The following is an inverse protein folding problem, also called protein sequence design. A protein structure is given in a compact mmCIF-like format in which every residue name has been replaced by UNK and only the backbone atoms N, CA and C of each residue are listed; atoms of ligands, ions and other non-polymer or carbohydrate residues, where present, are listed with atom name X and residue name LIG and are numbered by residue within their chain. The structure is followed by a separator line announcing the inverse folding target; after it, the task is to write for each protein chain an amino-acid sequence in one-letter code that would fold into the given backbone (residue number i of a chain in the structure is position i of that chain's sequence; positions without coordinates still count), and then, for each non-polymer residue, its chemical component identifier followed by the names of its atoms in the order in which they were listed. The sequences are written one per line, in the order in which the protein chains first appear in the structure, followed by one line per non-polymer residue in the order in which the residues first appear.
data_IF_959452480867
#
_entry.id   IF_959452480867
#
_cell.length_a   1.000
_cell.length_b   1.000
_cell.length_c   1.000
_cell.angle_alpha   90.00
_cell.angle_beta   90.00
_cell.angle_gamma   90.00
#
_symmetry.space_group_name_H-M   'P 1'
#
loop_
_entity.id
_entity.type
_entity.pdbx_description
1 polymer ?
#
# COMPACT_ATOMS: atom_id res chain seq x y z
N UNK A 1 -5.08 29.73 29.72
CA UNK A 1 -4.03 29.90 28.75
C UNK A 1 -3.60 28.15 28.57
N UNK A 2 -4.00 28.35 27.49
CA UNK A 2 -3.69 27.14 26.48
C UNK A 2 -2.19 26.50 26.81
N UNK A 3 -1.58 25.88 26.30
CA UNK A 3 -0.49 26.07 26.32
C UNK A 3 0.01 25.86 24.82
N UNK A 4 1.31 27.23 24.99
CA UNK A 4 1.82 27.17 23.63
C UNK A 4 2.50 25.80 22.80
N UNK A 5 2.14 26.23 21.58
CA UNK A 5 2.49 24.78 20.11
C UNK A 5 3.64 24.44 20.68
N UNK A 6 3.85 22.86 20.90
CA UNK A 6 5.20 22.56 21.23
C UNK A 6 5.51 21.81 20.63
N UNK A 7 6.61 22.23 19.79
CA UNK A 7 7.53 21.24 18.58
C UNK A 7 8.60 20.53 19.43
N UNK A 8 8.91 19.49 18.94
CA UNK A 8 9.97 18.43 19.35
C UNK A 8 11.12 18.23 18.09
N UNK A 9 12.04 19.19 18.45
CA UNK A 9 13.55 18.52 17.61
C UNK A 9 14.09 17.27 18.00
N UNK A 10 14.33 16.39 17.33
CA UNK A 10 15.71 15.09 17.34
C UNK A 10 17.06 15.27 16.41
N UNK A 11 17.19 16.31 15.96
CA UNK A 11 17.88 16.45 15.55
C UNK A 11 17.71 17.77 14.48
N UNK A 12 19.10 17.90 13.60
CA UNK A 12 18.79 19.19 12.57
C UNK A 12 17.94 18.68 11.08
N UNK A 13 17.18 17.27 11.08
CA UNK A 13 17.26 16.71 9.91
C UNK A 13 15.48 16.24 10.36
N UNK A 14 15.52 15.78 12.02
CA UNK A 14 13.92 15.26 12.23
C UNK A 14 13.59 16.23 13.20
N UNK A 15 12.04 16.56 12.78
CA UNK A 15 11.78 17.55 13.80
C UNK A 15 10.13 17.79 13.79
N UNK A 16 9.39 17.85 14.84
CA UNK A 16 7.87 17.58 14.95
C UNK A 16 7.30 19.74 13.94
N UNK A 17 6.22 19.44 13.67
CA UNK A 17 5.34 20.64 13.98
C UNK A 17 4.53 20.84 15.15
N UNK A 18 3.61 21.59 15.76
CA UNK A 18 2.63 21.45 16.55
C UNK A 18 2.02 20.60 17.02
N UNK A 19 2.43 19.72 18.48
CA UNK A 19 1.71 18.66 18.56
C UNK A 19 0.17 19.19 19.36
N UNK A 20 -0.62 18.21 18.56
CA UNK A 20 -2.17 18.29 19.20
C UNK A 20 -2.74 17.46 19.78
N UNK A 21 -3.01 17.64 20.63
CA UNK A 21 -3.94 16.45 21.77
C UNK A 21 -5.73 16.80 21.94
N UNK A 22 -5.84 15.69 21.89
CA UNK A 22 -7.36 15.35 22.07
C UNK A 22 -8.07 14.44 22.43
N UNK A 23 -9.20 14.62 22.81
CA UNK A 23 -10.46 13.38 23.44
C UNK A 23 -11.59 13.09 22.25
N UNK A 24 -11.48 11.84 21.78
CA UNK A 24 -12.39 11.07 21.14
C UNK A 24 -13.18 10.18 21.52
N UNK A 25 -14.60 10.09 21.09
CA UNK A 25 -14.94 8.75 21.77
C UNK A 25 -15.23 7.61 20.81
N UNK A 26 -14.36 6.64 20.99
CA UNK A 26 -14.44 5.90 19.70
C UNK A 26 -15.52 4.36 20.08
N UNK A 27 -16.68 4.42 19.90
CA UNK A 27 -17.90 3.12 20.29
C UNK A 27 -18.26 3.82 21.59
N UNK A 28 -17.82 2.53 22.80
CA UNK A 28 -18.19 2.58 24.47
C UNK A 28 -16.85 3.02 24.51
N UNK A 29 -15.48 3.73 24.26
CA UNK A 29 -14.05 3.96 24.64
C UNK A 29 -14.27 5.49 24.78
N UNK A 30 -13.48 5.81 25.58
CA UNK A 30 -12.55 7.07 25.38
C UNK A 30 -11.45 6.93 25.18
N UNK A 31 -10.99 8.13 24.35
CA UNK A 31 -9.59 7.90 23.89
C UNK A 31 -9.07 8.63 23.51
N UNK A 32 -7.32 8.73 24.18
CA UNK A 32 -6.83 10.48 23.68
C UNK A 32 -6.25 10.03 23.02
N UNK A 33 -5.77 10.97 22.08
CA UNK A 33 -5.40 11.08 20.34
C UNK A 33 -4.17 12.64 21.31
N UNK A 34 -2.99 11.88 20.42
CA UNK A 34 -1.58 12.92 20.17
C UNK A 34 -1.51 12.54 18.83
N UNK A 35 -1.78 13.56 18.08
CA UNK A 35 -1.19 13.94 16.63
C UNK A 35 -0.17 15.14 16.42
N UNK A 36 0.40 14.80 15.66
CA UNK A 36 1.99 15.21 15.20
C UNK A 36 2.64 15.73 13.34
N UNK A 37 2.81 16.60 13.27
CA UNK A 37 3.56 16.37 12.03
C UNK A 37 5.03 16.06 12.04
N UNK A 38 5.27 14.71 11.40
CA UNK A 38 7.11 14.89 11.56
C UNK A 38 7.85 15.31 10.03
N UNK A 39 8.50 16.11 10.47
CA UNK A 39 9.71 16.53 8.91
C UNK A 39 10.71 15.41 9.20
N UNK A 40 11.28 15.38 7.95
CA UNK A 40 12.29 14.46 7.86
C UNK A 40 13.39 15.35 6.71
N UNK A 41 14.42 15.76 6.63
CA UNK A 41 15.11 16.11 6.05
C UNK A 41 15.99 15.29 5.15
N UNK A 42 15.89 15.45 3.98
CA UNK A 42 16.91 14.10 3.12
C UNK A 42 17.36 14.90 2.33
N UNK A 43 18.63 14.62 1.75
CA UNK A 43 19.45 15.10 0.93
C UNK A 43 18.72 14.94 -0.63
N UNK A 44 18.20 14.36 -0.66
CA UNK A 44 17.53 13.88 -2.46
C UNK A 44 16.08 14.95 -2.99
N UNK A 45 16.05 15.73 -1.64
CA UNK A 45 15.00 16.90 -2.20
C UNK A 45 15.43 18.22 -1.20
N UNK A 46 14.23 19.13 -1.77
CA UNK A 46 14.18 20.71 -1.38
C UNK A 46 13.33 20.69 0.10
N UNK A 47 12.68 19.61 -0.11
CA UNK A 47 11.28 19.91 1.06
C UNK A 47 11.20 19.13 1.88
N UNK A 48 11.56 18.99 3.40
CA UNK A 48 11.48 17.86 4.01
C UNK A 48 10.25 16.95 3.75
N UNK A 49 10.69 15.65 3.80
CA UNK A 49 9.29 14.38 3.84
C UNK A 49 8.73 14.87 5.35
N UNK A 50 7.10 15.11 4.75
CA UNK A 50 5.90 15.00 5.94
C UNK A 50 5.39 13.90 6.57
N UNK A 51 5.08 13.05 7.30
CA UNK A 51 4.15 12.37 8.00
C UNK A 51 3.59 13.05 8.80
N UNK A 52 2.03 12.63 8.59
CA UNK A 52 1.25 12.59 9.78
C UNK A 52 1.50 11.40 10.88
N UNK A 53 1.74 11.66 12.17
CA UNK A 53 1.51 11.10 12.69
C UNK A 53 0.60 11.18 14.10
N UNK A 54 0.31 9.93 14.41
CA UNK A 54 -0.63 9.80 15.97
C UNK A 54 -0.61 8.43 16.17
N UNK A 55 -1.04 9.04 17.52
CA UNK A 55 -0.88 7.68 18.98
C UNK A 55 -2.48 8.08 19.41
N UNK A 56 -2.62 6.35 19.63
CA UNK A 56 -3.98 7.01 20.09
C UNK A 56 -4.11 5.78 21.85
N UNK A 57 -5.04 6.45 22.63
CA UNK A 57 -4.72 5.33 23.83
C UNK A 57 -6.12 5.23 24.54
N UNK A 58 -6.69 3.73 24.26
CA UNK A 58 -8.31 3.98 25.33
C UNK A 58 -7.76 3.03 26.53
N UNK A 59 -9.14 2.75 27.14
CA UNK A 59 -9.12 1.65 28.26
C UNK A 59 -8.99 0.43 27.85
N UNK A 60 -9.16 -0.10 26.29
CA UNK A 60 -8.72 -1.24 25.93
C UNK A 60 -7.76 -1.39 25.06
N UNK A 61 -6.60 -0.47 24.59
CA UNK A 61 -5.40 -0.56 23.86
C UNK A 61 -5.30 0.46 23.06
N UNK A 62 -4.23 0.56 22.61
CA UNK A 62 -3.70 1.91 21.85
C UNK A 62 -3.19 1.25 20.11
N UNK A 63 -2.87 2.48 19.64
CA UNK A 63 -2.49 2.58 18.28
C UNK A 63 -1.70 3.41 18.02
N UNK A 64 -0.81 3.23 17.09
CA UNK A 64 0.60 4.50 16.53
C UNK A 64 0.49 4.53 14.91
N UNK A 65 0.00 5.38 14.38
CA UNK A 65 0.41 5.28 12.76
C UNK A 65 1.49 6.57 12.43
N UNK A 66 1.81 6.44 11.36
CA UNK A 66 2.64 7.19 10.42
C UNK A 66 2.43 7.46 8.79
N UNK A 67 1.69 8.25 8.67
CA UNK A 67 1.10 8.36 7.37
C UNK A 67 1.67 9.68 6.22
N UNK A 68 2.82 9.35 4.97
CA UNK A 68 3.22 10.13 4.51
C UNK A 68 2.84 11.03 3.42
N UNK A 69 2.97 12.70 3.95
CA UNK A 69 1.95 13.33 3.44
C UNK A 69 2.19 14.00 1.36
N UNK A 70 3.57 13.39 1.66
CA UNK A 70 4.56 14.02 0.36
C UNK A 70 5.09 13.33 -0.53
N UNK A 71 5.27 13.23 -1.86
CA UNK A 71 5.80 12.15 -2.11
C UNK A 71 7.96 12.22 -2.46
N UNK A 72 8.42 10.89 -2.12
CA UNK A 72 9.79 11.06 -1.99
C UNK A 72 10.05 10.83 -3.33
N UNK A 73 11.39 11.54 -3.79
CA UNK A 73 11.37 11.62 -5.19
C UNK A 73 13.02 11.69 -4.77
N UNK A 74 13.49 10.50 -5.51
CA UNK A 74 15.21 9.99 -6.40
C UNK A 74 15.11 9.80 -4.35
N UNK A 75 14.66 8.53 -4.04
CA UNK A 75 15.02 7.89 -2.33
C UNK A 75 16.07 6.90 -3.04
N UNK A 76 17.21 7.05 -1.73
CA UNK A 76 18.56 7.00 -1.86
C UNK A 76 19.58 7.02 -2.88
N UNK A 77 19.13 7.86 -3.63
CA UNK A 77 19.63 8.56 -4.95
C UNK A 77 19.71 7.51 -6.17
N UNK A 78 18.42 6.68 -5.82
CA UNK A 78 18.18 5.59 -6.95
C UNK A 78 18.08 5.87 -8.42
N UNK A 79 17.51 7.04 -8.78
CA UNK A 79 17.23 7.85 -9.78
C UNK A 79 15.86 8.64 -10.05
N UNK A 80 16.07 9.51 -10.52
CA UNK A 80 14.97 10.36 -11.23
C UNK A 80 13.94 10.27 -11.50
N UNK A 81 13.51 9.22 -12.07
CA UNK A 81 12.47 8.23 -12.09
C UNK A 81 11.68 7.74 -11.20
N UNK A 82 12.24 7.46 -9.95
CA UNK A 82 11.84 6.69 -8.87
C UNK A 82 11.28 7.51 -8.28
N UNK A 83 10.08 7.43 -7.35
CA UNK A 83 9.15 8.06 -6.46
C UNK A 83 8.53 6.98 -6.02
N UNK A 84 8.68 7.59 -4.26
CA UNK A 84 7.38 6.73 -2.86
C UNK A 84 6.60 7.93 -2.78
N UNK A 85 5.43 7.27 -2.99
CA UNK A 85 4.17 7.95 -2.00
C UNK A 85 2.80 6.98 -1.04
N UNK A 86 2.44 7.96 -0.99
CA UNK A 86 1.33 7.06 -0.22
C UNK A 86 1.32 5.83 0.99
N UNK A 87 2.86 5.99 1.65
CA UNK A 87 3.27 5.20 2.20
C UNK A 87 2.73 5.81 4.27
N UNK A 88 1.99 4.03 4.58
CA UNK A 88 1.31 4.24 5.72
C UNK A 88 1.69 3.01 6.63
N UNK A 89 1.74 3.25 8.09
CA UNK A 89 2.33 2.45 8.79
C UNK A 89 1.45 2.50 10.07
N UNK A 90 1.00 1.65 10.39
CA UNK A 90 0.13 1.50 11.63
C UNK A 90 0.25 0.11 12.35
N UNK A 91 0.56 0.13 13.80
CA UNK A 91 0.47 -0.85 14.94
C UNK A 91 -0.21 -0.64 16.26
N UNK A 92 -1.13 -1.49 16.28
CA UNK A 92 -1.55 -1.00 16.74
C UNK A 92 -1.48 -2.53 18.49
N UNK A 93 -2.18 -2.55 19.75
CA UNK A 93 -2.29 -3.09 20.71
C UNK A 93 -3.40 -3.20 21.52
N UNK A 94 -3.76 -4.82 21.39
CA UNK A 94 -4.84 -4.95 22.87
C UNK A 94 -4.26 -5.22 23.95
N UNK A 95 -4.46 -4.43 25.30
CA UNK A 95 -3.67 -4.98 26.02
C UNK A 95 -3.64 -6.02 26.84
N UNK A 96 -4.92 -6.63 26.64
CA UNK A 96 -5.11 -8.15 27.35
C UNK A 96 -4.39 -8.98 26.68
N UNK A 97 -4.62 -8.78 25.45
CA UNK A 97 -3.48 -9.89 25.03
C UNK A 97 -1.96 -9.57 24.64
N UNK A 98 -1.93 -8.05 24.39
CA UNK A 98 -0.23 -8.07 24.41
C UNK A 98 0.30 -8.43 25.84
N UNK A 99 -0.28 -8.01 26.79
CA UNK A 99 0.60 -8.11 28.01
C UNK A 99 0.52 -10.19 28.48
N UNK A 100 0.28 -10.72 27.42
CA UNK A 100 0.33 -12.18 28.15
C UNK A 100 0.89 -12.98 26.73
N UNK A 101 1.18 -12.17 25.39
CA UNK A 101 1.53 -12.66 24.50
C UNK A 101 2.54 -11.86 23.73
N UNK A 102 2.81 -10.64 23.83
CA UNK A 102 3.48 -10.09 23.17
C UNK A 102 3.14 -9.57 21.94
N UNK A 103 2.13 -10.22 21.67
CA UNK A 103 1.70 -10.25 19.74
C UNK A 103 0.77 -9.07 19.96
N UNK A 104 1.07 -8.24 18.82
CA UNK A 104 -0.07 -6.97 18.30
C UNK A 104 -0.87 -6.90 17.88
N UNK A 105 -2.17 -6.25 18.71
CA UNK A 105 -3.49 -6.32 18.35
C UNK A 105 -3.81 -5.84 16.55
N UNK A 106 -2.72 -5.32 16.19
CA UNK A 106 -2.93 -4.58 14.38
C UNK A 106 -1.25 -4.33 14.22
N UNK A 107 -1.35 -4.78 12.85
CA UNK A 107 -0.08 -4.24 11.90
C UNK A 107 -0.46 -3.85 10.77
N UNK A 108 -0.41 -2.59 9.97
CA UNK A 108 -0.64 -2.11 8.91
C UNK A 108 0.48 -1.61 8.06
N UNK A 109 0.70 -2.07 6.83
CA UNK A 109 1.28 -1.23 5.92
C UNK A 109 0.79 -0.77 4.72
N UNK A 110 0.80 0.33 4.01
CA UNK A 110 0.71 1.21 2.67
C UNK A 110 1.63 1.41 2.07
N UNK A 111 1.69 1.43 0.27
CA UNK A 111 3.05 2.05 -0.03
C UNK A 111 2.78 1.92 -1.58
N UNK A 112 3.49 2.95 -2.20
CA UNK A 112 3.62 2.82 -3.83
C UNK A 112 4.42 3.11 -3.86
N UNK A 113 5.29 2.71 -5.02
CA UNK A 113 6.28 2.78 -6.48
C UNK A 113 6.18 3.32 -7.27
N UNK A 114 6.24 4.38 -8.10
CA UNK A 114 6.51 4.16 -8.98
C UNK A 114 7.35 4.87 -9.90
N UNK A 115 7.71 4.11 -10.76
CA UNK A 115 8.50 4.51 -12.00
C UNK A 115 8.67 4.98 -13.28
N UNK A 116 8.83 6.28 -13.52
CA UNK A 116 8.23 7.28 -14.40
C UNK A 116 7.11 7.24 -14.34
N UNK A 117 5.70 6.32 -15.79
CA UNK A 117 4.17 6.54 -15.50
C UNK A 117 4.33 5.07 -14.70
N UNK A 118 5.32 3.87 -14.78
CA UNK A 118 4.22 2.62 -14.19
C UNK A 118 4.44 2.39 -12.59
N UNK A 119 3.30 1.92 -12.41
CA UNK A 119 2.97 2.14 -10.98
C UNK A 119 3.16 0.56 -10.05
N UNK A 120 3.54 0.88 -9.08
CA UNK A 120 2.63 -0.42 -8.22
C UNK A 120 2.57 -0.29 -6.32
N UNK A 121 1.77 -0.61 -6.54
CA UNK A 121 0.38 -0.20 -5.02
C UNK A 121 0.97 -1.65 -3.97
N UNK A 122 0.84 -1.72 -3.05
CA UNK A 122 0.62 -2.47 -1.82
C UNK A 122 0.06 -1.88 -0.64
N UNK A 123 -0.83 -2.67 0.08
CA UNK A 123 -1.70 -1.88 0.82
C UNK A 123 -1.95 -3.74 1.83
N UNK A 124 -1.88 -3.41 2.89
CA UNK A 124 -1.94 -4.46 3.65
C UNK A 124 -1.89 -4.65 5.44
N UNK A 125 -3.15 -5.18 5.66
CA UNK A 125 -3.17 -4.95 7.43
C UNK A 125 -4.15 -6.12 8.31
N UNK A 126 -3.47 -6.70 9.05
CA UNK A 126 -3.92 -7.76 9.72
C UNK A 126 -3.85 -7.37 11.12
N UNK A 127 -5.47 -7.84 11.40
CA UNK A 127 -5.77 -6.90 12.63
C UNK A 127 -6.26 -8.38 13.85
N UNK A 128 -6.16 -8.61 14.83
CA UNK A 128 -6.86 -9.55 16.01
C UNK A 128 -8.55 -9.24 15.56
N UNK A 129 -9.14 -8.10 15.69
CA UNK A 129 -10.61 -7.99 14.67
C UNK A 129 -10.58 -8.13 13.46
N UNK A 130 -11.60 -9.45 13.32
CA UNK A 130 -11.94 -9.99 11.84
C UNK A 130 -12.43 -9.31 10.76
N UNK A 131 -13.41 -7.59 11.47
CA UNK A 131 -13.73 -6.42 10.71
C UNK A 131 -12.54 -5.71 10.67
N UNK A 132 -11.85 -6.03 10.68
CA UNK A 132 -10.27 -4.45 10.34
C UNK A 132 -9.38 -5.21 9.83
N UNK A 133 -9.43 -5.77 8.56
CA UNK A 133 -8.72 -6.63 7.67
C UNK A 133 -8.73 -5.69 6.19
N UNK A 134 -7.16 -5.77 5.69
CA UNK A 134 -6.99 -5.07 3.94
C UNK A 134 -6.25 -6.30 3.42
N UNK A 135 -6.50 -6.01 2.56
CA UNK A 135 -5.31 -6.76 1.28
C UNK A 135 -5.62 -5.48 -0.46
N UNK A 136 -4.81 -5.15 -0.67
CA UNK A 136 -4.83 -4.72 -1.76
C UNK A 136 -3.73 -4.27 -2.40
N UNK A 137 -3.36 -5.06 -3.62
CA UNK A 137 -2.15 -4.86 -4.37
C UNK A 137 -2.97 -4.14 -5.68
N UNK A 138 -2.13 -3.68 -6.49
CA UNK A 138 -2.36 -3.06 -7.49
C UNK A 138 -0.83 -2.58 -8.28
N UNK A 139 -1.09 -2.65 -9.79
CA UNK A 139 -0.29 -2.51 -10.59
C UNK A 139 -0.14 -1.95 -12.25
N UNK A 140 0.67 -0.87 -12.12
CA UNK A 140 0.25 -0.22 -13.42
C UNK A 140 1.34 0.09 -14.78
N UNK A 141 1.10 -0.68 -15.70
CA UNK A 141 2.55 -0.82 -16.82
C UNK A 141 3.60 -1.22 -16.51
N UNK A 142 3.63 -2.65 -16.03
CA UNK A 142 4.70 -3.08 -15.70
C UNK A 142 4.87 -4.58 -16.15
N UNK A 143 6.25 -4.73 -16.63
CA UNK A 143 6.67 -6.24 -16.73
C UNK A 143 8.02 -6.29 -16.31
N UNK A 144 8.53 -8.04 -16.74
CA UNK A 144 9.53 -8.22 -16.01
C UNK A 144 10.62 -7.90 -16.47
N UNK A 145 10.76 -7.38 -18.17
CA UNK A 145 11.73 -5.96 -18.37
C UNK A 145 12.00 -5.07 -17.69
N UNK A 146 11.23 -4.70 -17.28
CA UNK A 146 10.90 -2.98 -16.46
C UNK A 146 11.91 -3.85 -14.91
N UNK A 147 11.18 -4.82 -14.63
CA UNK A 147 11.83 -5.27 -12.94
C UNK A 147 13.52 -5.43 -13.14
N UNK A 148 14.15 -6.09 -14.63
CA UNK A 148 15.60 -5.87 -14.98
C UNK A 148 15.98 -5.05 -15.43
N UNK A 149 15.37 -3.70 -15.62
CA UNK A 149 15.98 -2.81 -15.71
C UNK A 149 16.36 -1.61 -14.78
N UNK A 150 14.96 -2.48 -13.60
CA UNK A 150 14.89 -1.16 -12.05
C UNK A 150 16.62 -1.95 -11.53
N UNK A 151 16.66 -3.33 -11.93
CA UNK A 151 17.86 -3.72 -11.21
C UNK A 151 19.32 -3.40 -11.25
N UNK A 152 19.03 -3.39 -12.80
CA UNK A 152 20.32 -2.96 -13.73
C UNK A 152 20.45 -1.47 -13.24
N UNK A 153 19.91 -0.20 -13.05
CA UNK A 153 20.05 0.78 -12.55
C UNK A 153 20.64 0.94 -11.46
N UNK A 154 19.86 0.56 -10.34
CA UNK A 154 20.25 -0.05 -8.59
C UNK A 154 21.35 -0.46 -8.28
N UNK A 155 21.60 -1.46 -9.43
CA UNK A 155 22.92 -2.21 -9.22
C UNK A 155 24.03 -2.04 -9.75
N UNK A 156 23.89 -0.97 -10.80
CA UNK A 156 24.72 -0.73 -11.68
C UNK A 156 25.64 -1.84 -12.43
N UNK A 157 24.69 -2.70 -12.63
CA UNK A 157 25.18 -3.89 -13.36
C UNK A 157 23.84 -3.86 -14.40
N UNK A 158 24.67 -4.53 -15.83
CA UNK A 158 23.64 -4.74 -16.97
C UNK A 158 23.59 -6.36 -16.85
N UNK A 159 22.07 -6.29 -16.91
CA UNK A 159 21.58 -7.85 -16.91
C UNK A 159 21.57 -7.99 -18.17
N UNK A 160 21.09 -9.25 -18.79
CA UNK A 160 20.65 -9.74 -19.95
C UNK A 160 18.81 -9.67 -19.65
N UNK A 161 17.97 -9.03 -21.06
CA UNK A 161 16.90 -8.75 -21.31
C UNK A 161 15.93 -9.65 -21.43
N UNK A 162 15.10 -10.03 -20.37
CA UNK A 162 14.37 -10.70 -21.06
C UNK A 162 13.48 -11.02 -21.92
N UNK A 163 12.76 -11.60 -22.64
CA UNK A 163 11.73 -11.34 -23.92
C UNK A 163 11.22 -10.80 -23.46
N UNK A 164 10.31 -9.18 -24.24
CA UNK A 164 9.63 -8.35 -23.79
C UNK A 164 7.92 -9.14 -24.02
N UNK A 165 7.54 -10.09 -24.68
CA UNK A 165 6.58 -10.89 -24.67
C UNK A 165 6.20 -11.83 -23.14
N UNK A 166 7.02 -11.95 -22.54
CA UNK A 166 7.09 -13.44 -21.12
C UNK A 166 6.46 -12.62 -20.70
N UNK A 167 5.69 -11.45 -19.73
CA UNK A 167 5.10 -11.41 -18.90
C UNK A 167 5.21 -9.73 -18.35
N UNK A 168 3.93 -9.19 -19.01
CA UNK A 168 3.34 -7.40 -18.65
C UNK A 168 2.76 -7.47 -18.31
N UNK A 169 1.78 -7.15 -17.21
CA UNK A 169 0.70 -6.33 -16.40
C UNK A 169 0.47 -5.23 -17.46
N UNK A 170 -0.72 -4.75 -18.21
CA UNK A 170 -0.86 -3.24 -18.07
C UNK A 170 -1.82 -2.68 -17.04
N UNK A 171 -2.74 -3.89 -16.25
CA UNK A 171 -3.85 -3.20 -15.32
C UNK A 171 -3.75 -4.66 -14.59
N UNK A 172 -3.65 -4.31 -12.95
CA UNK A 172 -3.61 -5.51 -11.85
C UNK A 172 -4.30 -4.98 -11.19
N UNK A 173 -5.32 -4.87 -10.65
CA UNK A 173 -6.00 -4.89 -9.41
C UNK A 173 -6.42 -6.34 -8.38
N UNK A 174 -5.60 -6.41 -7.32
CA UNK A 174 -6.75 -7.12 -6.49
C UNK A 174 -6.94 -6.27 -5.04
N UNK A 175 -8.20 -6.64 -4.43
CA UNK A 175 -8.57 -5.71 -3.59
C UNK A 175 -9.46 -6.48 -2.80
N UNK A 176 -8.94 -6.71 -1.07
CA UNK A 176 -10.31 -7.16 -0.40
C UNK A 176 -10.05 -6.31 1.21
N UNK A 177 -11.37 -5.58 1.38
CA UNK A 177 -11.17 -5.08 2.44
C UNK A 177 -12.56 -4.85 3.30
N UNK A 178 -12.17 -5.18 4.66
CA UNK A 178 -13.96 -5.03 5.46
C UNK A 178 -13.81 -3.88 5.51
N UNK A 179 -13.75 -2.79 5.42
CA UNK A 179 -13.79 -1.47 5.42
C UNK A 179 -13.16 -1.12 6.66
N UNK A 180 -11.85 -0.60 6.12
CA UNK A 180 -10.31 -0.23 7.39
C UNK A 180 -9.69 0.32 7.30
N UNK A 181 -9.02 1.01 8.01
CA UNK A 181 -7.50 2.47 7.50
C UNK A 181 -6.48 1.74 7.98
N UNK A 182 -5.17 2.30 7.26
CA UNK A 182 -4.32 2.13 7.74
C UNK A 182 -3.11 3.58 7.59
N UNK A 183 -3.16 4.01 8.72
CA UNK A 183 -3.24 5.30 9.61
C UNK A 183 -4.34 6.49 8.59
N UNK A 184 -4.15 7.23 7.77
CA UNK A 184 -4.77 8.07 7.78
C UNK A 184 -5.62 7.27 6.26
N UNK A 185 -5.46 6.14 5.55
CA UNK A 185 -5.58 5.61 4.40
C UNK A 185 -6.94 4.93 4.59
N UNK A 186 -7.82 5.36 4.36
CA UNK A 186 -9.33 4.14 3.93
C UNK A 186 -9.23 3.73 3.49
N UNK A 187 -9.77 1.96 3.30
CA UNK A 187 -10.04 1.19 2.54
C UNK A 187 -11.77 0.36 2.49
N UNK A 188 -12.18 1.08 2.08
CA UNK A 188 -13.78 0.88 1.92
C UNK A 188 -13.85 -0.71 1.84
N UNK A 189 -14.72 -0.93 2.50
CA UNK A 189 -15.64 -2.80 2.63
C UNK A 189 -15.51 -3.79 0.57
N UNK A 190 -15.08 -4.46 0.57
CA UNK A 190 -15.45 -5.05 -0.97
C UNK A 190 -14.18 -6.20 -1.37
N UNK A 191 -14.52 -6.61 -2.40
CA UNK A 191 -13.57 -7.53 -2.65
C UNK A 191 -13.58 -7.44 -4.07
N UNK A 192 -12.85 -7.83 -5.04
CA UNK A 192 -12.38 -7.53 -6.47
C UNK A 192 -11.03 -8.01 -6.71
N UNK A 193 -10.83 -8.70 -8.13
CA UNK A 193 -10.20 -8.95 -8.70
C UNK A 193 -9.77 -8.81 -10.72
N UNK A 194 -9.22 -7.96 -11.00
CA UNK A 194 -9.22 -7.57 -11.81
C UNK A 194 -7.71 -7.92 -12.78
N UNK A 195 -7.30 -7.45 -14.13
CA UNK A 195 -6.33 -7.68 -15.21
C UNK A 195 -6.25 -7.69 -15.96
N UNK A 196 -5.81 -6.91 -16.98
CA UNK A 196 -5.13 -6.87 -18.24
C UNK A 196 -3.67 -7.07 -18.23
N UNK A 197 -3.00 -8.28 -18.94
CA UNK A 197 -2.07 -8.86 -18.93
C UNK A 197 -1.54 -9.49 -20.89
N UNK A 198 -0.46 -9.45 -20.97
CA UNK A 198 0.22 -9.97 -21.97
C UNK A 198 1.30 -11.11 -21.26
N UNK A 199 0.61 -12.41 -21.48
CA UNK A 199 1.46 -13.58 -20.79
C UNK A 199 2.39 -14.52 -22.25
N UNK A 200 3.69 -14.45 -22.10
CA UNK A 200 4.00 -14.84 -23.60
C UNK A 200 3.50 -14.86 -24.76
N UNK A 201 3.30 -13.28 -25.00
CA UNK A 201 2.72 -12.85 -25.96
C UNK A 201 1.05 -13.02 -26.25
N UNK A 202 0.41 -13.64 -25.35
CA UNK A 202 -0.79 -14.12 -25.41
C UNK A 202 -1.65 -12.72 -24.47
N UNK A 203 -2.45 -12.56 -25.13
CA UNK A 203 -3.84 -11.23 -24.24
C UNK A 203 -4.71 -12.16 -23.02
N UNK A 204 -4.63 -11.67 -21.72
CA UNK A 204 -5.50 -11.99 -20.55
C UNK A 204 -6.33 -11.53 -20.48
N UNK A 205 -7.85 -11.03 -20.05
CA UNK A 205 -8.33 -10.29 -19.23
C UNK A 205 -9.28 -10.91 -18.42
N UNK A 206 -9.51 -10.51 -17.31
CA UNK A 206 -10.37 -10.94 -16.07
C UNK A 206 -10.80 -9.99 -15.19
N UNK A 207 -12.15 -10.12 -14.92
CA UNK A 207 -12.68 -9.14 -13.93
C UNK A 207 -13.68 -9.53 -13.12
N UNK A 208 -13.55 -10.05 -12.26
CA UNK A 208 -14.00 -10.37 -10.68
C UNK A 208 -14.66 -9.62 -9.49
N UNK A 209 -15.55 -9.20 -9.47
CA UNK A 209 -15.88 -8.44 -8.12
C UNK A 209 -16.61 -9.19 -7.21
N UNK A 210 -16.91 -9.25 -5.89
CA UNK A 210 -17.33 -9.86 -5.14
C UNK A 210 -18.12 -8.74 -3.68
N UNK A 211 -19.46 -8.87 -4.19
CA UNK A 211 -20.00 -7.15 -2.84
C UNK A 211 -21.36 -7.20 -2.85
N UNK A 212 -21.91 -6.94 -2.15
CA UNK A 212 -23.42 -6.26 -1.85
C UNK A 212 -24.54 -6.58 -2.57
N UNK A 213 -24.09 -6.40 -4.13
CA UNK A 213 -25.01 -6.01 -4.93
C UNK A 213 -24.35 -7.73 -5.70
N UNK A 214 -23.98 -8.43 -5.81
CA UNK A 214 -24.23 -9.97 -6.20
C UNK A 214 -22.25 -10.30 -6.27
N UNK A 215 -21.95 -11.82 -7.61
CA UNK A 215 -20.56 -11.83 -7.68
C UNK A 215 -20.88 -11.41 -9.05
N UNK A 216 -20.24 -10.75 -10.18
CA UNK A 216 -19.63 -10.97 -11.45
C UNK A 216 -17.78 -11.22 -11.41
N UNK A 217 -18.61 -12.18 -12.82
CA UNK A 217 -16.88 -13.25 -13.20
C UNK A 217 -17.01 -12.72 -14.66
N UNK A 218 -15.89 -12.20 -15.46
CA UNK A 218 -15.45 -12.33 -16.73
C UNK A 218 -14.22 -12.46 -16.64
N UNK A 219 -13.59 -13.66 -17.96
CA UNK A 219 -12.29 -14.00 -18.13
C UNK A 219 -12.17 -13.90 -19.87
N UNK A 220 -11.57 -13.72 -20.27
CA UNK A 220 -11.37 -13.85 -21.80
C UNK A 220 -9.58 -14.17 -21.75
N UNK A 221 -8.97 -15.19 -22.98
CA UNK A 221 -7.56 -15.17 -23.01
C UNK A 221 -7.84 -15.65 -24.58
N UNK A 222 -6.54 -14.86 -25.43
CA UNK A 222 -6.32 -14.81 -26.39
C UNK A 222 -6.07 -16.41 -27.12
N UNK A 223 -6.59 -16.82 -27.94
CA UNK A 223 -6.39 -18.32 -28.40
C UNK A 223 -4.52 -19.18 -28.46
N UNK A 224 -4.23 -19.86 -27.78
CA UNK A 224 -2.82 -20.59 -28.34
C UNK A 224 -2.71 -21.90 -28.24
N UNK A 225 -1.37 -22.03 -28.34
CA UNK A 225 -1.16 -24.06 -28.72
C UNK A 225 -0.24 -23.97 -27.47
N UNK A 226 -0.44 -25.53 -27.25
CA UNK A 226 0.52 -26.14 -26.16
C UNK A 226 0.77 -27.02 -26.88
N UNK A 227 1.45 -26.98 -27.48
CA UNK A 227 2.28 -28.29 -28.31
C UNK A 227 1.06 -29.17 -29.40
N UNK A 228 0.39 -30.12 -29.13
CA UNK A 228 -0.67 -30.44 -30.00
C UNK A 228 -1.82 -29.92 -29.01
N UNK A 229 -1.94 -29.15 -28.32
CA UNK A 229 -3.37 -28.62 -28.14
C UNK A 229 -3.56 -27.69 -28.30
N UNK A 230 -4.79 -27.18 -28.40
CA UNK A 230 -5.52 -25.64 -28.96
C UNK A 230 -6.10 -25.17 -27.54
N UNK A 231 -5.64 -24.44 -26.77
CA UNK A 231 -6.54 -23.47 -26.07
C UNK A 231 -7.06 -22.09 -26.20
N UNK A 232 -8.73 -22.13 -26.07
CA UNK A 232 -9.28 -21.09 -26.51
C UNK A 232 -10.29 -20.70 -25.33
N UNK A 233 -10.68 -19.93 -25.25
CA UNK A 233 -12.06 -19.81 -24.41
C UNK A 233 -13.32 -20.39 -24.52
N UNK A 234 -14.30 -20.57 -24.03
CA UNK A 234 -15.51 -21.42 -24.08
C UNK A 234 -16.63 -20.06 -24.92
N UNK A 235 -17.15 -20.78 -26.17
CA UNK A 235 -17.81 -20.14 -27.20
C UNK A 235 -19.38 -20.37 -26.87
N UNK A 236 -19.82 -20.61 -25.65
CA UNK A 236 -21.15 -20.79 -25.28
C UNK A 236 -21.77 -19.49 -24.18
N UNK A 237 -23.12 -19.32 -24.11
CA UNK A 237 -23.51 -18.55 -22.70
C UNK A 237 -23.86 -20.09 -21.72
N UNK A 238 -23.13 -19.08 -20.60
CA UNK A 238 -23.71 -19.78 -19.21
C UNK A 238 -25.44 -19.71 -19.01
#
# INVERSE_FOLDING_TARGET
MLPAERTISFGEHVYTGPIAIEFAKEGTDIVLIVKALLNVKVDTQPEPLKFSLGLKAGTTGAAAYATMLNEWANPAKMGKEIKIKGCSLEFGIVYATFFTTGVPGAIGFAGQLMLGQKEAKLAMKLSQNPKDQVLAASVTDLGVVDLVQFASKVCEIDFPKPPKDLLHFNKFDLYLSTGASIGEIYFPAGASLSGDMLILGKKAKFDCTVGGKGVKLMATIEQFDLGPLKVKGATGKD
#
